data_IF_287827296273
#
_entry.id   IF_287827296273
#
_cell.length_a   1.000
_cell.length_b   1.000
_cell.length_c   1.000
_cell.angle_alpha   90.00
_cell.angle_beta   90.00
_cell.angle_gamma   90.00
#
_symmetry.space_group_name_H-M   'P 1'
#
loop_
_entity.id
_entity.type
_entity.pdbx_description
1 polymer ?
#
# COMPACT_ATOMS: atom_id res chain seq x y z
N UNK A 1 -12.16 -1.47 -12.73
CA UNK A 1 -11.51 -0.85 -13.29
C UNK A 1 -10.03 -0.50 -13.20
N UNK A 2 -9.10 -0.36 -14.26
CA UNK A 2 -8.14 0.09 -14.32
C UNK A 2 -7.50 1.52 -13.60
N UNK A 3 -7.46 1.87 -12.87
CA UNK A 3 -6.90 3.59 -11.90
C UNK A 3 -5.45 4.36 -12.54
N UNK A 4 -5.51 5.06 -12.79
CA UNK A 4 -4.50 5.91 -12.72
C UNK A 4 -3.39 6.00 -11.20
N UNK A 5 -2.14 5.89 -11.80
CA UNK A 5 -1.20 6.43 -10.92
C UNK A 5 -0.75 7.28 -11.08
N UNK A 6 0.24 8.82 -10.17
CA UNK A 6 1.02 9.85 -10.37
C UNK A 6 2.01 9.42 -9.37
N UNK A 7 2.91 8.75 -9.92
CA UNK A 7 4.40 8.43 -8.71
C UNK A 7 5.13 9.45 -8.60
N UNK A 8 6.09 10.11 -7.63
CA UNK A 8 6.61 11.27 -7.73
C UNK A 8 8.51 10.38 -7.55
N UNK A 9 8.24 9.47 -6.66
CA UNK A 9 9.52 8.76 -6.34
C UNK A 9 9.08 7.23 -6.40
N UNK A 10 9.82 6.13 -7.54
CA UNK A 10 9.59 4.90 -7.37
C UNK A 10 11.34 4.32 -6.35
N UNK A 11 11.38 3.46 -6.02
CA UNK A 11 12.15 3.04 -5.50
C UNK A 11 13.06 1.46 -6.15
N UNK A 12 13.95 1.16 -6.07
CA UNK A 12 14.24 -0.34 -6.43
C UNK A 12 14.48 -1.51 -5.22
N UNK A 13 14.08 -2.20 -4.98
CA UNK A 13 14.12 -3.08 -3.70
C UNK A 13 14.41 -4.93 -3.83
N UNK A 14 15.80 -5.26 -2.91
CA UNK A 14 15.67 -6.88 -3.96
C UNK A 14 14.53 -7.40 -2.52
N UNK A 15 13.65 -8.19 -3.34
CA UNK A 15 12.46 -8.63 -2.55
C UNK A 15 13.21 -9.88 -1.79
N UNK A 16 12.79 -9.64 -0.31
CA UNK A 16 12.73 -10.68 0.68
C UNK A 16 11.75 -11.90 1.00
N UNK A 17 10.91 -11.73 0.13
CA UNK A 17 9.52 -12.67 0.44
C UNK A 17 8.57 -12.74 -0.87
N UNK A 18 7.63 -12.93 -1.05
CA UNK A 18 6.81 -13.12 -1.79
C UNK A 18 6.22 -11.68 -1.79
N UNK A 19 5.71 -11.16 -2.96
CA UNK A 19 5.68 -10.16 -3.19
C UNK A 19 4.41 -9.86 -4.17
N UNK A 20 2.94 -9.28 -4.11
CA UNK A 20 2.36 -9.03 -4.92
C UNK A 20 1.80 -7.63 -5.31
N UNK A 21 1.46 -7.56 -6.68
CA UNK A 21 1.09 -6.50 -7.31
C UNK A 21 0.11 -5.04 -6.33
N UNK A 22 0.38 -3.95 -6.23
CA UNK A 22 -0.37 -3.01 -5.82
C UNK A 22 -0.60 -3.23 -3.99
N UNK A 23 0.21 -3.93 -3.28
CA UNK A 23 0.23 -4.66 -1.84
C UNK A 23 1.95 -3.38 -1.58
N UNK A 24 1.21 -3.43 -0.16
CA UNK A 24 2.28 -2.53 0.73
C UNK A 24 3.46 -3.38 0.86
N UNK A 25 4.53 -2.79 0.44
CA UNK A 25 6.33 -3.40 1.38
C UNK A 25 6.78 -2.80 2.62
N UNK A 26 6.86 -3.83 3.17
CA UNK A 26 7.91 -3.14 4.33
C UNK A 26 8.78 -2.73 3.89
N UNK A 27 9.83 -1.99 5.23
CA UNK A 27 11.12 -1.88 5.36
C UNK A 27 12.00 -2.51 5.00
N UNK A 28 11.83 -4.36 5.38
CA UNK A 28 12.33 -5.37 5.03
C UNK A 28 12.15 -6.10 3.83
N UNK A 29 11.58 -5.35 2.43
CA UNK A 29 11.85 -5.76 1.58
C UNK A 29 10.70 -6.78 1.30
N UNK A 30 10.08 -7.20 2.52
CA UNK A 30 8.84 -8.37 2.47
C UNK A 30 6.96 -7.02 2.48
N UNK A 31 6.14 -8.04 2.25
CA UNK A 31 4.57 -7.63 2.55
C UNK A 31 4.41 -7.17 3.68
N UNK A 32 4.17 -5.79 3.65
CA UNK A 32 3.92 -4.62 5.12
C UNK A 32 3.26 -5.74 6.10
N UNK A 33 3.53 -5.39 7.20
CA UNK A 33 2.52 -6.10 8.19
C UNK A 33 1.66 -5.38 8.78
N UNK A 34 0.62 -5.54 9.33
CA UNK A 34 -0.39 -5.11 9.98
C UNK A 34 0.01 -3.81 11.11
N UNK A 35 -0.93 -2.56 10.30
CA UNK A 35 0.00 -1.53 11.25
C UNK A 35 1.02 -0.91 11.48
N UNK A 36 1.85 -1.75 10.50
CA UNK A 36 3.49 -1.00 10.48
C UNK A 36 3.50 -0.25 9.50
N UNK A 37 4.60 0.28 9.72
CA UNK A 37 5.16 1.62 8.48
C UNK A 37 5.64 0.78 7.06
N UNK A 38 4.74 0.83 6.06
CA UNK A 38 4.95 0.56 4.71
C UNK A 38 6.22 1.48 3.97
N UNK A 39 6.88 0.71 3.38
CA UNK A 39 8.38 1.52 2.43
C UNK A 39 7.24 2.38 1.37
N UNK A 40 6.58 1.28 0.87
CA UNK A 40 5.54 1.76 -0.53
C UNK A 40 4.63 0.83 -0.76
N UNK A 41 4.49 0.98 -2.49
CA UNK A 41 3.36 -0.15 -3.03
C UNK A 41 4.42 -0.55 -4.57
N UNK A 42 3.87 -2.13 -4.15
CA UNK A 42 4.45 -3.14 -5.15
C UNK A 42 4.41 -2.80 -6.44
N UNK A 43 4.82 -2.18 -7.47
CA UNK A 43 4.14 -2.34 -9.27
C UNK A 43 4.26 -3.17 -9.28
N UNK A 44 4.70 -4.83 -9.25
CA UNK A 44 4.71 -5.76 -9.72
C UNK A 44 4.70 -7.01 -8.60
N UNK A 45 3.95 -8.14 -9.03
CA UNK A 45 4.26 -9.16 -8.53
C UNK A 45 5.79 -9.55 -8.44
N UNK A 46 6.15 -10.47 -7.35
CA UNK A 46 8.06 -10.48 -7.32
C UNK A 46 7.94 -11.91 -5.71
N UNK A 47 9.10 -12.39 -6.35
CA UNK A 47 9.49 -13.67 -5.44
C UNK A 47 10.76 -13.06 -4.92
N UNK A 48 11.33 -14.00 -3.57
CA UNK A 48 12.59 -13.76 -2.93
C UNK A 48 13.96 -13.65 -4.21
N UNK A 49 14.25 -12.61 -4.14
CA UNK A 49 15.32 -12.31 -5.34
C UNK A 49 15.39 -11.60 -6.07
N UNK A 50 14.28 -11.06 -6.40
CA UNK A 50 14.44 -10.49 -7.79
C UNK A 50 14.11 -8.94 -7.33
N UNK A 51 14.40 -8.58 -8.78
CA UNK A 51 14.53 -6.41 -8.26
C UNK A 51 13.32 -6.09 -8.26
N UNK A 52 12.49 -5.31 -7.07
CA UNK A 52 10.68 -4.75 -7.51
C UNK A 52 11.00 -3.17 -7.09
N UNK A 53 9.96 -2.92 -8.33
CA UNK A 53 9.92 -1.43 -8.47
C UNK A 53 8.87 -1.18 -7.33
N UNK A 54 9.14 0.00 -6.20
CA UNK A 54 8.22 0.11 -5.56
C UNK A 54 7.84 1.62 -5.43
N UNK A 55 6.42 2.06 -5.36
CA UNK A 55 6.56 3.43 -5.24
C UNK A 55 6.02 4.16 -4.11
N UNK A 56 7.03 5.13 -3.74
CA UNK A 56 7.16 5.38 -2.37
C UNK A 56 6.41 7.00 -2.05
N UNK A 57 6.47 7.50 -2.76
CA UNK A 57 5.63 8.98 -2.90
C UNK A 57 4.72 9.06 -4.26
N UNK A 58 3.97 9.80 -4.40
CA UNK A 58 2.84 10.20 -5.17
C UNK A 58 1.56 9.81 -4.84
N UNK A 59 0.81 9.82 -5.89
CA UNK A 59 -0.53 9.30 -5.93
C UNK A 59 -0.73 7.55 -6.90
N UNK A 60 -1.09 6.92 -5.18
CA UNK A 60 -0.26 5.66 -5.79
C UNK A 60 -1.55 4.05 -5.44
N UNK A 61 -1.83 3.67 -6.67
CA UNK A 61 -2.88 2.55 -6.37
C UNK A 61 -2.53 1.23 -5.67
N UNK A 62 -3.28 1.10 -4.80
CA UNK A 62 -2.90 -0.09 -3.79
C UNK A 62 -4.47 -0.47 -3.65
N UNK A 63 -4.69 -2.05 -3.45
CA UNK A 63 -5.01 -3.24 -3.51
C UNK A 63 -5.92 -2.58 -1.63
N UNK A 64 -7.13 -2.60 -1.78
CA UNK A 64 -8.24 -2.47 -0.46
C UNK A 64 -8.07 -3.79 0.06
N UNK A 65 -8.10 -4.04 1.38
CA UNK A 65 -8.35 -5.55 2.48
C UNK A 65 -9.80 -5.22 3.22
N UNK A 66 -10.59 -4.27 2.38
CA UNK A 66 -11.78 -4.05 3.25
C UNK A 66 -12.27 -3.01 2.91
N UNK A 67 -13.79 -2.57 3.16
CA UNK A 67 -14.24 -1.27 2.67
C UNK A 67 -13.46 0.31 3.28
N UNK A 68 -13.21 0.88 2.30
CA UNK A 68 -12.76 2.44 2.16
C UNK A 68 -13.56 3.05 1.82
N UNK A 69 -13.92 4.78 2.80
CA UNK A 69 -14.27 5.90 2.52
C UNK A 69 -13.44 6.96 1.97
N UNK A 70 -13.61 7.65 0.98
CA UNK A 70 -12.76 8.25 0.71
C UNK A 70 -12.30 9.73 1.56
N UNK A 71 -11.11 9.80 1.61
CA UNK A 71 -10.48 10.99 2.92
C UNK A 71 -10.13 10.13 3.91
N UNK A 72 -10.78 9.07 4.23
CA UNK A 72 -10.05 8.20 5.11
C UNK A 72 -8.22 7.95 5.06
N UNK A 73 -8.26 8.05 6.32
CA UNK A 73 -6.52 7.80 6.27
C UNK A 73 -6.16 5.98 5.99
N UNK A 74 -5.60 5.50 5.87
CA UNK A 74 -5.36 3.98 5.58
C UNK A 74 -4.17 3.49 6.52
N UNK A 75 -4.07 2.15 6.50
CA UNK A 75 -3.05 1.49 7.31
C UNK A 75 -2.56 0.38 6.53
N UNK A 76 -1.91 -0.97 6.84
CA UNK A 76 -1.76 -2.13 5.99
C UNK A 76 -2.25 -3.11 7.20
N UNK A 77 -2.83 -4.13 6.31
CA UNK A 77 -3.48 -4.77 7.29
C UNK A 77 -2.30 -6.55 7.11
N UNK A 78 -2.67 -7.40 7.82
CA UNK A 78 -1.87 -8.56 8.00
C UNK A 78 -1.52 -9.40 6.43
N UNK A 79 -2.46 -8.94 5.10
CA UNK A 79 -2.06 -8.94 3.60
C UNK A 79 -1.38 -8.25 2.97
N UNK A 80 -1.32 -7.08 3.76
CA UNK A 80 -0.29 -6.31 3.29
C UNK A 80 -1.23 -5.26 2.28
N UNK A 81 -2.62 -5.17 2.21
CA UNK A 81 -3.46 -4.66 2.09
C UNK A 81 -3.79 -3.19 2.47
N UNK A 82 -4.12 -2.29 1.79
CA UNK A 82 -4.73 -0.76 2.27
C UNK A 82 -6.24 -1.46 2.96
N UNK A 83 -6.13 -0.53 4.85
CA UNK A 83 -7.59 -0.76 5.05
C UNK A 83 -7.43 0.42 5.91
N UNK A 84 -8.99 1.02 6.56
CA UNK A 84 -9.15 2.03 7.25
C UNK A 84 -8.31 2.02 8.60
N UNK A 85 -7.40 3.32 8.72
CA UNK A 85 -6.77 3.13 10.14
C UNK A 85 -7.82 3.20 11.43
N UNK A 86 -7.46 2.33 12.38
CA UNK A 86 -8.10 2.24 13.26
C UNK A 86 -7.95 3.21 14.42
N UNK A 87 -8.62 4.57 14.61
CA UNK A 87 -9.01 5.53 15.28
C UNK A 87 -7.90 5.81 16.36
N UNK A 88 -8.40 4.15 17.36
CA UNK A 88 -7.82 4.20 18.55
C UNK A 88 -6.69 3.70 19.01
N UNK A 89 -5.49 3.30 18.02
CA UNK A 89 -4.29 3.12 18.24
C UNK A 89 -3.07 3.22 17.50
N UNK A 90 -2.72 4.76 18.45
CA UNK A 90 -2.02 5.26 18.01
C UNK A 90 -0.82 5.27 17.79
N UNK A 91 -0.38 3.83 17.44
CA UNK A 91 0.74 3.44 17.33
C UNK A 91 0.93 2.90 15.67
N UNK A 92 -0.79 3.29 15.08
CA UNK A 92 -0.07 2.21 14.07
C UNK A 92 -0.43 3.39 12.69
N UNK A 93 0.96 3.16 11.86
CA UNK A 93 1.66 4.02 10.98
C UNK A 93 0.73 4.53 9.61
N UNK A 94 0.23 5.39 9.05
CA UNK A 94 -0.25 6.20 8.18
C UNK A 94 0.30 5.52 6.78
N UNK A 95 -0.33 5.06 6.16
CA UNK A 95 -0.01 4.48 4.90
C UNK A 95 -0.13 5.56 3.57
N UNK A 96 -1.30 6.34 3.72
CA UNK A 96 -1.98 7.31 2.73
C UNK A 96 -2.99 8.29 3.22
N UNK A 97 -3.48 8.64 2.38
CA UNK A 97 -4.88 9.00 2.69
C UNK A 97 -6.14 8.71 1.61
N UNK A 98 -7.03 7.94 1.08
CA UNK A 98 -7.70 7.61 0.30
C UNK A 98 -8.10 8.86 -0.42
N UNK A 99 -8.04 8.59 -1.85
CA UNK A 99 -8.87 9.51 -2.82
C UNK A 99 -9.80 8.86 -3.90
N UNK A 100 -10.05 7.38 -3.78
CA UNK A 100 -11.43 6.56 -4.10
C UNK A 100 -11.63 5.74 -3.12
N UNK A 101 -13.13 5.60 -3.10
CA UNK A 101 -13.63 5.06 -2.36
C UNK A 101 -14.00 3.43 -2.65
N UNK A 102 -13.46 2.45 -1.43
CA UNK A 102 -13.77 0.92 -1.91
C UNK A 102 -14.84 0.21 -1.58
N UNK A 103 -15.53 -0.58 -2.06
CA UNK A 103 -16.59 -0.72 -1.70
C UNK A 103 -16.50 -2.07 -0.59
N UNK A 104 -15.48 -2.98 -1.18
CA UNK A 104 -14.74 -4.25 -0.50
C UNK A 104 -13.88 -4.50 -0.73
N UNK A 105 -12.82 -5.96 -0.14
CA UNK A 105 -11.57 -6.20 -0.46
C UNK A 105 -11.41 -6.09 -1.84
N UNK A 106 -10.44 -6.15 -2.61
CA UNK A 106 -9.64 -6.77 -3.96
C UNK A 106 -9.84 -5.38 -4.37
N UNK A 107 -10.72 -4.52 -4.41
CA UNK A 107 -10.42 -3.31 -4.97
C UNK A 107 -9.11 -2.19 -5.07
N UNK A 108 -9.17 -2.06 -5.94
CA UNK A 108 -7.83 -1.49 -6.53
C UNK A 108 -8.05 0.13 -6.00
N UNK A 109 -7.66 1.18 -5.48
CA UNK A 109 -7.75 2.81 -5.10
C UNK A 109 -6.70 3.32 -5.41
N UNK A 110 -7.05 4.22 -5.23
CA UNK A 110 -5.28 5.43 -5.46
C UNK A 110 -5.93 5.94 -3.92
N UNK A 111 -4.16 6.18 -3.87
CA UNK A 111 -3.90 6.92 -2.30
C UNK A 111 -3.06 7.79 -2.06
N UNK A 112 -3.37 8.92 -1.89
CA UNK A 112 -2.07 10.25 -1.79
C UNK A 112 -1.30 9.99 -0.50
N UNK A 113 -0.22 9.45 -0.79
CA UNK A 113 1.04 9.48 0.11
C UNK A 113 2.04 10.09 0.13
N UNK A 114 2.72 10.59 1.24
CA UNK A 114 3.55 11.72 1.76
C UNK A 114 2.96 12.92 2.40
N UNK A 115 1.89 12.97 2.49
CA UNK A 115 1.20 14.00 3.57
C UNK A 115 0.69 13.34 4.99
#
# INVERSE_FOLDING_TARGET
MAVTQQPVLTTTVVATASIIQHRLVGADNAPCQAGAAALGVAEVDAKTGDAVPVNVLGIIAVEAGAPIARGQVVQSDKNACAVPRAAENATVVSVGLALDEATAAGNVIRILRGV
#
